data_IF_876448960385
#
_entry.id   IF_876448960385
#
_cell.length_a   1.000
_cell.length_b   1.000
_cell.length_c   1.000
_cell.angle_alpha   90.00
_cell.angle_beta   90.00
_cell.angle_gamma   90.00
#
_symmetry.space_group_name_H-M   'P 1'
#
loop_
_entity.id
_entity.type
_entity.pdbx_description
1 polymer ?
#
# COMPACT_ATOMS: atom_id res chain seq x y z
N UNK A 1 -54.13 -26.29 -6.25
CA UNK A 1 -53.50 -25.40 -7.28
C UNK A 1 -53.31 -24.27 -6.11
N UNK A 2 -52.45 -24.77 -4.66
CA UNK A 2 -52.52 -23.67 -3.50
C UNK A 2 -50.83 -23.77 -3.35
N UNK A 3 -49.76 -24.71 -3.36
CA UNK A 3 -48.89 -25.09 -2.64
C UNK A 3 -47.93 -24.41 -4.00
N UNK A 4 -47.93 -23.63 -5.51
CA UNK A 4 -46.53 -23.07 -6.47
C UNK A 4 -46.55 -21.85 -6.10
N UNK A 5 -47.32 -20.88 -5.14
CA UNK A 5 -47.22 -19.54 -4.81
C UNK A 5 -46.02 -19.15 -3.70
N UNK A 6 -45.31 -20.28 -2.89
CA UNK A 6 -44.20 -19.94 -1.85
C UNK A 6 -42.91 -20.54 -2.12
N UNK A 7 -42.72 -20.81 -3.59
CA UNK A 7 -41.57 -21.23 -4.31
C UNK A 7 -40.53 -20.03 -4.18
N UNK A 8 -41.36 -18.77 -4.82
CA UNK A 8 -40.77 -17.43 -5.49
C UNK A 8 -40.24 -16.52 -4.74
N UNK A 9 -40.84 -16.83 -3.22
CA UNK A 9 -40.27 -15.66 -2.14
C UNK A 9 -38.93 -16.05 -1.91
N UNK A 10 -38.15 -16.85 -1.91
CA UNK A 10 -36.81 -17.38 -1.28
C UNK A 10 -35.96 -16.71 -2.22
N UNK A 11 -36.02 -16.44 -3.58
CA UNK A 11 -34.57 -16.16 -4.03
C UNK A 11 -34.42 -14.41 -4.24
N UNK A 12 -34.92 -14.15 -3.64
CA UNK A 12 -34.57 -12.52 -3.09
C UNK A 12 -33.44 -12.55 -1.65
N UNK A 13 -33.10 -13.80 -1.44
CA UNK A 13 -31.79 -13.71 -0.43
C UNK A 13 -30.14 -14.07 -1.07
N UNK A 14 -30.04 -14.23 -1.87
CA UNK A 14 -29.28 -14.46 -2.53
C UNK A 14 -28.34 -12.89 -2.46
N UNK A 15 -27.80 -12.83 -1.34
CA UNK A 15 -26.80 -11.80 -0.91
C UNK A 15 -25.80 -11.82 -1.42
N UNK A 16 -25.32 -10.51 -1.83
CA UNK A 16 -24.08 -9.91 -1.96
C UNK A 16 -23.25 -10.61 -1.74
N UNK A 17 -22.67 -11.21 -3.12
CA UNK A 17 -21.62 -11.98 -3.72
C UNK A 17 -21.10 -10.87 -4.44
N UNK A 18 -21.05 -9.62 -4.26
CA UNK A 18 -19.64 -8.02 -4.84
C UNK A 18 -18.61 -8.48 -3.86
N UNK A 19 -18.02 -9.56 -3.28
CA UNK A 19 -16.40 -9.98 -3.58
C UNK A 19 -15.93 -10.03 -5.24
N UNK A 20 -16.71 -9.10 -5.72
CA UNK A 20 -15.36 -8.58 -6.80
C UNK A 20 -14.26 -8.19 -5.92
N UNK A 21 -13.36 -8.99 -6.25
CA UNK A 21 -12.10 -8.91 -5.26
C UNK A 21 -11.90 -7.35 -5.48
N UNK A 22 -11.79 -6.50 -4.32
CA UNK A 22 -10.55 -5.38 -4.24
C UNK A 22 -9.70 -5.67 -4.80
N UNK A 23 -9.78 -5.38 -6.17
CA UNK A 23 -8.29 -5.20 -6.57
C UNK A 23 -6.78 -5.04 -5.89
N UNK A 24 -6.20 -6.11 -5.53
CA UNK A 24 -5.13 -5.72 -4.60
C UNK A 24 -4.30 -4.24 -4.58
N UNK A 25 -4.79 -3.76 -3.54
CA UNK A 25 -4.15 -2.18 -3.78
C UNK A 25 -2.78 -2.33 -3.77
N UNK A 26 -1.96 -3.43 -3.52
CA UNK A 26 -0.75 -3.42 -4.05
C UNK A 26 -0.54 -4.41 -5.16
N UNK A 27 -1.73 -4.60 -6.44
CA UNK A 27 -1.05 -5.54 -7.53
C UNK A 27 -0.04 -4.63 -8.27
N UNK A 28 0.24 -3.22 -8.00
CA UNK A 28 1.36 -2.92 -8.74
C UNK A 28 2.39 -2.89 -7.61
N UNK A 29 3.83 -2.95 -8.51
CA UNK A 29 4.68 -2.84 -7.42
C UNK A 29 5.42 -1.59 -7.32
N UNK A 30 5.38 -0.27 -8.04
CA UNK A 30 5.22 1.09 -7.86
C UNK A 30 4.21 1.15 -6.46
N UNK A 31 3.18 0.97 -6.58
CA UNK A 31 1.68 1.13 -5.63
C UNK A 31 2.27 0.83 -4.51
N UNK A 32 2.55 -0.79 -4.14
CA UNK A 32 3.31 -1.01 -2.79
C UNK A 32 4.48 -0.14 -2.40
N UNK A 33 5.52 -0.19 -3.39
CA UNK A 33 6.53 0.33 -2.55
C UNK A 33 6.20 2.02 -2.37
N UNK A 34 5.58 2.38 -2.94
CA UNK A 34 5.09 3.72 -2.44
C UNK A 34 4.53 3.67 -1.38
N UNK A 35 3.21 2.60 -1.10
CA UNK A 35 2.87 2.45 0.01
C UNK A 35 3.40 2.68 1.77
N UNK A 36 4.34 1.65 1.57
CA UNK A 36 5.39 1.09 2.56
C UNK A 36 6.23 2.39 2.82
N UNK A 37 6.85 3.34 1.88
CA UNK A 37 7.58 3.98 2.05
C UNK A 37 6.66 5.40 3.17
N UNK A 38 5.43 5.67 2.28
CA UNK A 38 4.61 6.42 3.30
C UNK A 38 4.31 5.98 4.49
N UNK A 39 4.40 4.90 4.63
CA UNK A 39 3.89 4.20 6.00
C UNK A 39 4.96 4.83 6.93
N UNK A 40 6.41 4.25 6.57
CA UNK A 40 7.47 4.59 7.01
C UNK A 40 7.96 6.04 7.29
N UNK A 41 7.51 6.70 6.52
CA UNK A 41 7.23 8.40 6.69
C UNK A 41 6.84 8.76 7.57
N UNK A 42 5.16 8.29 7.89
CA UNK A 42 4.27 8.78 8.68
C UNK A 42 4.94 8.20 10.02
N UNK A 43 5.12 7.10 10.25
CA UNK A 43 5.47 6.26 11.38
C UNK A 43 6.75 6.87 12.02
N UNK A 44 7.80 7.63 11.43
CA UNK A 44 8.52 8.42 11.52
C UNK A 44 8.77 9.98 11.70
N UNK A 45 7.45 10.14 11.80
CA UNK A 45 6.77 11.85 11.86
C UNK A 45 7.32 12.85 10.85
N UNK A 46 8.15 12.24 9.37
CA UNK A 46 8.50 13.25 8.49
C UNK A 46 7.64 14.43 8.11
N UNK A 47 7.75 15.55 7.71
CA UNK A 47 6.95 16.27 7.68
C UNK A 47 7.29 16.69 6.16
N UNK A 48 6.32 15.80 5.47
CA UNK A 48 6.02 15.90 3.98
C UNK A 48 5.94 17.28 3.19
N UNK A 49 6.67 17.25 2.60
CA UNK A 49 5.93 18.40 1.47
C UNK A 49 5.49 18.01 0.29
N UNK A 50 6.58 17.16 -0.46
CA UNK A 50 5.74 16.33 -1.86
C UNK A 50 6.21 14.82 -1.06
N UNK A 51 5.13 14.12 -1.10
CA UNK A 51 4.91 12.91 -1.49
C UNK A 51 5.63 11.78 -2.50
N UNK A 52 6.35 10.85 -1.78
CA UNK A 52 7.61 10.19 -3.17
C UNK A 52 6.48 10.02 -4.50
N UNK A 53 6.67 10.21 -5.21
CA UNK A 53 6.38 9.90 -6.61
C UNK A 53 7.53 8.88 -7.13
N UNK A 54 6.81 7.87 -7.51
CA UNK A 54 7.52 6.44 -7.79
C UNK A 54 7.63 6.01 -9.27
N UNK A 55 9.09 5.85 -9.41
CA UNK A 55 8.93 5.20 -11.40
C UNK A 55 9.51 3.78 -11.40
N UNK A 56 8.98 3.01 -12.22
CA UNK A 56 10.33 1.54 -12.19
C UNK A 56 11.41 1.47 -13.35
N UNK A 57 11.87 1.18 -12.90
CA UNK A 57 13.27 1.01 -14.28
C UNK A 57 13.59 -0.85 -13.82
N UNK A 58 13.37 -1.26 -14.96
CA UNK A 58 13.51 -2.63 -14.96
C UNK A 58 12.65 -3.43 -13.53
N UNK A 59 13.75 -4.28 -12.66
CA UNK A 59 12.50 -4.89 -11.17
C UNK A 59 13.36 -3.96 -10.24
N UNK A 60 13.34 -2.90 -10.65
CA UNK A 60 14.40 -1.74 -9.54
C UNK A 60 12.42 -0.78 -9.37
N UNK A 61 12.20 0.04 -8.56
CA UNK A 61 11.44 0.96 -7.94
C UNK A 61 12.44 1.86 -7.50
N UNK A 62 12.13 3.58 -8.05
CA UNK A 62 12.68 4.47 -6.91
C UNK A 62 11.76 5.62 -6.79
N UNK A 63 11.59 5.90 -5.59
CA UNK A 63 11.22 6.96 -5.27
C UNK A 63 11.55 8.62 -4.87
N UNK A 64 10.77 9.22 -5.64
CA UNK A 64 11.38 10.39 -5.08
C UNK A 64 10.43 11.50 -4.45
N UNK A 65 10.60 12.32 -3.42
CA UNK A 65 10.22 13.65 -2.97
C UNK A 65 10.83 14.30 -1.93
N UNK A 66 9.81 15.52 -1.01
CA UNK A 66 10.72 16.25 -0.35
C UNK A 66 9.74 16.90 0.56
N UNK A 67 10.94 16.69 2.23
CA UNK A 67 10.12 17.11 3.22
C UNK A 67 9.51 18.95 3.36
N UNK A 68 9.18 19.25 4.24
CA UNK A 68 9.08 20.33 4.44
C UNK A 68 10.03 21.47 4.39
N UNK A 69 11.35 20.80 5.28
CA UNK A 69 12.93 21.18 5.43
C UNK A 69 12.87 21.60 4.23
N UNK A 70 12.95 21.54 2.94
CA UNK A 70 13.49 20.97 1.67
C UNK A 70 14.56 19.75 1.63
N UNK A 71 14.18 18.41 3.07
CA UNK A 71 15.67 17.81 2.65
C UNK A 71 15.17 16.74 1.56
N UNK A 72 15.28 15.86 1.07
CA UNK A 72 15.29 14.96 -0.12
C UNK A 72 14.90 13.95 0.28
N UNK A 73 13.49 13.12 -0.10
CA UNK A 73 12.96 11.51 0.65
C UNK A 73 13.29 11.12 -0.91
N UNK A 74 14.35 9.61 -0.40
CA UNK A 74 14.90 8.95 -1.54
C UNK A 74 14.45 7.71 -1.14
N UNK A 75 13.67 6.89 -1.83
CA UNK A 75 13.15 5.58 -1.80
C UNK A 75 13.89 4.50 -2.78
N UNK A 76 14.61 3.65 -2.38
CA UNK A 76 14.95 2.26 -3.55
C UNK A 76 14.24 1.12 -3.26
N UNK A 77 13.88 0.27 -4.30
CA UNK A 77 13.46 -1.23 -3.51
C UNK A 77 14.02 -2.03 -4.83
N UNK A 78 13.99 -2.88 -4.98
CA UNK A 78 14.55 -4.25 -6.18
C UNK A 78 14.42 -5.70 -5.12
N UNK A 79 13.39 -6.23 -5.72
CA UNK A 79 12.74 -7.76 -5.18
C UNK A 79 12.20 -7.16 -3.83
N UNK A 80 12.32 -7.48 -2.73
CA UNK A 80 12.23 -7.73 -1.32
C UNK A 80 13.06 -6.53 -0.41
N UNK A 81 14.19 -6.06 -0.93
CA UNK A 81 14.70 -4.75 -0.15
C UNK A 81 14.19 -3.46 -0.40
N UNK A 82 13.93 -2.62 0.46
CA UNK A 82 13.60 -1.24 0.66
C UNK A 82 14.42 -0.71 1.44
N UNK A 83 14.92 0.39 0.89
CA UNK A 83 15.82 1.31 1.51
C UNK A 83 15.20 3.05 1.39
N UNK A 84 14.95 3.42 2.85
CA UNK A 84 14.13 4.62 2.73
C UNK A 84 15.65 6.13 3.38
N UNK A 85 15.56 7.05 2.78
CA UNK A 85 16.47 7.83 3.63
C UNK A 85 15.72 9.05 3.44
N UNK A 86 16.30 10.32 4.52
CA UNK A 86 15.82 11.54 3.98
C UNK A 86 16.79 12.51 4.49
N UNK A 87 17.56 13.02 3.37
CA UNK A 87 18.16 14.10 3.57
C UNK A 87 19.95 12.87 3.50
N UNK A 88 20.65 13.00 4.65
CA UNK A 88 21.81 11.95 4.58
C UNK A 88 20.99 10.69 5.65
N UNK A 89 20.15 10.60 6.20
CA UNK A 89 19.84 9.78 7.51
C UNK A 89 19.33 8.63 7.07
N UNK A 90 19.52 7.02 6.74
CA UNK A 90 18.57 6.43 6.09
C UNK A 90 17.54 6.49 7.43
N UNK A 91 16.13 6.46 6.98
CA UNK A 91 15.28 6.15 8.21
C UNK A 91 15.00 4.60 8.16
N UNK A 92 15.17 3.96 6.84
CA UNK A 92 14.47 2.16 6.70
C UNK A 92 15.70 1.51 5.91
N UNK A 93 15.88 0.66 6.17
CA UNK A 93 17.10 -0.30 5.15
C UNK A 93 16.54 -1.80 5.77
N UNK A 94 15.91 -2.51 5.02
CA UNK A 94 15.37 -3.92 5.40
C UNK A 94 14.13 -4.17 4.49
N UNK A 95 13.57 -4.85 4.72
CA UNK A 95 12.56 -5.99 3.76
C UNK A 95 11.14 -5.14 3.72
N UNK A 96 10.74 -4.73 2.38
CA UNK A 96 9.51 -4.27 1.73
C UNK A 96 8.02 -5.44 2.21
N UNK A 97 8.55 -6.14 2.88
CA UNK A 97 6.89 -7.38 3.18
C UNK A 97 7.33 -7.10 4.51
N UNK A 98 8.26 -6.89 5.29
CA UNK A 98 7.98 -6.53 6.90
C UNK A 98 6.94 -5.44 7.18
N UNK A 99 7.66 -4.34 6.11
CA UNK A 99 6.64 -3.06 6.45
C UNK A 99 4.99 -3.20 6.05
N UNK A 100 5.10 -4.53 5.52
CA UNK A 100 3.14 -4.29 4.70
C UNK A 100 2.84 -4.91 5.90
N UNK A 101 3.57 -6.09 5.79
CA UNK A 101 2.83 -6.64 7.23
C UNK A 101 2.86 -5.95 8.63
N UNK A 102 3.64 -5.57 8.92
CA UNK A 102 3.34 -4.55 10.02
C UNK A 102 2.62 -3.63 10.06
N UNK A 103 1.95 -3.01 9.12
CA UNK A 103 0.57 -2.02 8.59
C UNK A 103 -0.58 -2.94 8.39
N UNK A 104 -0.86 -4.52 7.93
CA UNK A 104 -1.84 -4.80 7.48
C UNK A 104 -2.28 -5.31 9.02
N UNK A 105 -1.68 -4.34 9.86
CA UNK A 105 -2.41 -5.68 11.14
C UNK A 105 -3.20 -4.37 11.87
N UNK A 106 -4.19 -4.20 13.19
CA UNK A 106 -4.80 -3.32 12.94
C UNK A 106 -3.76 -3.07 14.92
N UNK A 107 -3.31 -1.85 14.50
CA UNK A 107 -2.54 -1.25 15.87
C UNK A 107 -3.15 -1.23 17.19
N UNK A 108 -2.96 -1.80 18.34
CA UNK A 108 -3.71 -1.70 19.50
C UNK A 108 -3.81 -0.98 20.16
#
# INVERSE_FOLDING_TARGET
MKTLALVLLGFALVGCSQVDALAPVGGDQLAIVRFAANDLLVEQKVEILSAPVCEATGDSVKCQGATVGGEAINVTSEGDSLDVTVGSRTIYDGSLNDVIDANARPRP
#
